data_IF_070151253343
#
_entry.id   IF_070151253343
#
_cell.length_a   1.000
_cell.length_b   1.000
_cell.length_c   1.000
_cell.angle_alpha   90.00
_cell.angle_beta   90.00
_cell.angle_gamma   90.00
#
_symmetry.space_group_name_H-M   'P 1'
#
loop_
_entity.id
_entity.type
_entity.pdbx_description
1 polymer ?
#
# COMPACT_ATOMS: atom_id res chain seq x y z
N UNK A 1 -25.20 0.27 16.68
CA UNK A 1 -24.51 0.37 15.32
C UNK A 1 -23.31 -0.08 14.66
N UNK A 2 -22.69 -0.45 13.70
CA UNK A 2 -21.50 -0.46 13.51
C UNK A 2 -21.05 0.29 12.39
N UNK A 3 -19.74 1.09 12.46
CA UNK A 3 -19.08 1.87 11.67
C UNK A 3 -18.48 1.65 10.34
N UNK A 4 -18.39 2.35 9.50
CA UNK A 4 -16.91 1.97 8.32
C UNK A 4 -15.71 1.81 9.01
N UNK A 5 -15.39 2.75 10.16
CA UNK A 5 -14.37 2.86 10.70
C UNK A 5 -13.83 1.49 11.96
N UNK A 6 -15.18 1.25 12.19
CA UNK A 6 -14.75 0.13 12.69
C UNK A 6 -14.74 -1.19 11.74
N UNK A 7 -15.50 -1.63 10.77
CA UNK A 7 -15.26 -2.34 9.68
C UNK A 7 -13.85 -2.12 8.84
N UNK A 8 -13.20 -1.36 8.60
CA UNK A 8 -11.91 -1.04 8.17
C UNK A 8 -11.04 -1.65 9.62
N UNK A 9 -10.85 -1.09 10.57
CA UNK A 9 -10.40 -1.63 11.85
C UNK A 9 -10.40 -3.48 12.00
N UNK A 10 -11.78 -4.10 11.82
CA UNK A 10 -11.47 -5.23 11.59
C UNK A 10 -10.87 -6.02 10.42
N UNK A 11 -11.44 -5.53 9.39
CA UNK A 11 -10.49 -5.47 8.07
C UNK A 11 -9.00 -5.36 8.22
N UNK A 12 -8.46 -4.77 8.72
CA UNK A 12 -6.93 -4.44 8.50
C UNK A 12 -6.34 -5.27 10.07
N UNK A 13 -7.32 -6.39 10.59
CA UNK A 13 -6.49 -6.91 11.85
C UNK A 13 -6.10 -7.64 11.35
N UNK A 14 -4.76 -8.30 12.09
CA UNK A 14 -4.16 -9.48 11.59
C UNK A 14 -3.15 -10.09 13.10
N UNK A 15 -3.84 -11.32 13.50
CA UNK A 15 -4.24 -12.36 12.43
C UNK A 15 -5.66 -11.68 12.55
N UNK A 16 -6.73 -12.62 11.34
CA UNK A 16 -8.11 -12.44 11.09
C UNK A 16 -8.16 -13.79 10.51
N UNK A 17 -9.46 -14.38 11.10
CA UNK A 17 -10.15 -15.23 10.57
C UNK A 17 -10.89 -15.07 8.97
N UNK A 18 -10.49 -16.04 7.59
CA UNK A 18 -10.87 -15.53 6.19
C UNK A 18 -12.56 -15.42 5.90
N UNK A 19 -13.23 -15.86 6.99
CA UNK A 19 -14.46 -16.61 7.14
C UNK A 19 -15.26 -14.67 7.39
N UNK A 20 -14.46 -14.08 8.14
CA UNK A 20 -15.23 -12.91 8.73
C UNK A 20 -14.64 -11.60 7.79
N UNK A 21 -13.31 -11.91 7.15
CA UNK A 21 -13.05 -10.89 5.88
C UNK A 21 -14.06 -11.52 4.20
N UNK A 22 -14.35 -12.48 4.41
CA UNK A 22 -15.59 -13.00 3.28
C UNK A 22 -16.99 -12.08 3.11
N UNK A 23 -17.45 -12.82 4.41
CA UNK A 23 -18.03 -11.61 4.84
C UNK A 23 -18.52 -10.37 4.65
N UNK A 24 -17.44 -9.90 5.29
CA UNK A 24 -16.75 -8.23 5.20
C UNK A 24 -16.97 -7.81 3.22
N UNK A 25 -16.30 -8.62 2.87
CA UNK A 25 -16.61 -8.68 1.46
C UNK A 25 -17.58 -9.02 0.22
N UNK A 26 -18.33 -9.54 1.04
CA UNK A 26 -19.70 -9.78 0.53
C UNK A 26 -21.01 -9.28 1.02
N UNK A 27 -20.79 -8.08 1.87
CA UNK A 27 -21.64 -7.54 2.31
C UNK A 27 -21.33 -5.98 1.37
N UNK A 28 -22.59 -5.62 0.61
CA UNK A 28 -22.19 -4.50 -0.06
C UNK A 28 -22.44 -3.21 0.54
N UNK A 29 -22.61 -2.86 1.36
CA UNK A 29 -22.50 -2.12 2.30
C UNK A 29 -21.59 -1.52 2.79
N UNK A 30 -20.30 -2.28 2.70
CA UNK A 30 -19.29 -2.19 3.57
C UNK A 30 -18.47 -2.48 2.05
N UNK A 31 -18.21 -3.42 1.23
CA UNK A 31 -17.64 -3.43 -0.09
C UNK A 31 -17.45 -2.23 -1.15
N UNK A 32 -18.31 -1.68 -0.67
CA UNK A 32 -18.70 -0.11 -1.94
C UNK A 32 -17.69 0.96 -1.29
N UNK A 33 -17.14 0.57 -0.09
CA UNK A 33 -16.27 1.81 0.53
C UNK A 33 -15.01 1.40 0.20
N UNK A 34 -14.04 2.61 -0.29
CA UNK A 34 -12.84 2.28 -0.48
C UNK A 34 -11.58 1.32 0.43
N UNK A 35 -12.03 2.55 1.77
CA UNK A 35 -11.07 2.23 2.66
C UNK A 35 -11.17 0.63 3.42
N UNK A 36 -12.41 0.13 3.16
CA UNK A 36 -13.17 -1.32 3.15
C UNK A 36 -12.20 -2.18 1.90
N UNK A 37 -12.21 -1.68 0.94
CA UNK A 37 -11.36 -2.76 -0.39
C UNK A 37 -9.81 -2.83 0.10
N UNK A 38 -9.46 -1.42 0.49
CA UNK A 38 -7.69 -0.90 0.65
C UNK A 38 -7.44 -2.17 2.04
N UNK A 39 -8.29 -1.98 3.14
CA UNK A 39 -7.94 -2.59 4.42
C UNK A 39 -7.99 -4.32 3.57
N UNK A 40 -8.98 -4.55 3.19
CA UNK A 40 -9.05 -6.13 2.72
C UNK A 40 -8.01 -6.40 1.78
N UNK A 41 -7.57 -5.57 0.57
CA UNK A 41 -6.21 -6.23 -0.08
C UNK A 41 -4.81 -6.01 0.50
N UNK A 42 -4.56 -5.46 1.34
CA UNK A 42 -3.69 -5.68 2.64
C UNK A 42 -3.73 -5.97 3.53
N UNK A 43 -4.39 -7.26 3.76
CA UNK A 43 -4.60 -8.21 4.73
C UNK A 43 -3.82 -9.40 4.30
N UNK A 44 -2.95 -9.63 4.56
CA UNK A 44 -2.44 -11.23 4.38
C UNK A 44 -3.52 -12.52 4.66
N UNK A 45 -4.16 -12.26 5.72
CA UNK A 45 -5.30 -13.74 5.53
C UNK A 45 -6.70 -13.40 5.02
N UNK A 46 -7.02 -12.32 4.10
CA UNK A 46 -7.84 -12.47 3.00
C UNK A 46 -7.77 -12.88 1.88
N UNK A 47 -8.67 -14.01 1.97
CA UNK A 47 -8.37 -14.91 0.48
C UNK A 47 -7.60 -14.22 -0.72
N UNK A 48 -6.79 -14.83 -1.51
CA UNK A 48 -6.16 -14.34 -2.70
C UNK A 48 -7.48 -14.13 -3.84
N UNK A 49 -7.95 -14.86 -3.86
CA UNK A 49 -8.95 -14.20 -5.21
C UNK A 49 -9.71 -13.25 -4.92
N UNK A 50 -10.38 -13.29 -3.44
CA UNK A 50 -10.78 -11.11 -2.96
C UNK A 50 -9.64 -10.44 -3.06
N UNK A 51 -8.83 -10.43 -2.56
CA UNK A 51 -7.70 -9.61 -2.84
C UNK A 51 -7.35 -9.01 -3.95
N UNK A 52 -7.48 -10.25 -5.06
CA UNK A 52 -6.93 -9.98 -6.83
C UNK A 52 -7.91 -9.26 -6.87
N UNK A 53 -9.02 -9.57 -6.60
CA UNK A 53 -10.28 -8.93 -7.41
C UNK A 53 -10.81 -7.46 -7.17
N UNK A 54 -10.09 -7.20 -5.98
CA UNK A 54 -10.09 -5.43 -5.14
C UNK A 54 -9.36 -4.74 -6.01
N UNK A 55 -8.27 -5.18 -6.70
CA UNK A 55 -7.05 -4.53 -6.54
C UNK A 55 -7.29 -3.49 -7.74
N UNK A 56 -8.31 -3.89 -8.88
CA UNK A 56 -8.95 -2.93 -10.25
C UNK A 56 -9.65 -1.72 -9.04
N UNK A 57 -10.50 -1.69 -8.07
CA UNK A 57 -10.91 -0.41 -7.77
C UNK A 57 -9.56 0.63 -6.78
N UNK A 58 -8.78 0.09 -6.69
CA UNK A 58 -7.71 0.60 -6.34
C UNK A 58 -6.64 1.49 -6.61
N UNK A 59 -6.32 3.03 -6.16
CA UNK A 59 -5.04 3.79 -6.68
C UNK A 59 -3.85 3.14 -7.44
N UNK A 60 -3.43 3.59 -7.93
CA UNK A 60 -1.77 3.40 -8.34
C UNK A 60 -0.94 2.83 -7.69
N UNK A 61 -1.23 4.39 -6.63
CA UNK A 61 0.02 4.47 -5.01
C UNK A 61 -0.58 2.95 -4.30
N UNK A 62 -1.30 3.03 -4.16
CA UNK A 62 -1.81 1.43 -3.24
C UNK A 62 -1.31 0.14 -3.66
N UNK A 63 -1.75 0.08 -5.29
CA UNK A 63 -1.73 -1.25 -5.69
C UNK A 63 0.17 -1.38 -6.07
N UNK A 64 0.87 -0.37 -6.06
CA UNK A 64 2.62 -0.44 -5.78
C UNK A 64 2.96 -1.11 -3.96
N UNK A 65 2.14 -0.16 -3.02
CA UNK A 65 2.33 -0.73 -1.69
C UNK A 65 1.96 -2.37 -2.01
N UNK A 66 1.21 -2.63 -2.45
CA UNK A 66 0.43 -4.15 -2.38
C UNK A 66 1.70 -5.22 -3.46
N UNK A 67 2.19 -4.43 -3.99
CA UNK A 67 3.08 -5.04 -5.24
C UNK A 67 4.39 -5.51 -4.52
N UNK A 68 4.88 -4.63 -3.36
CA UNK A 68 6.02 -4.65 -2.55
C UNK A 68 5.70 -5.04 -1.35
N UNK A 69 4.39 -5.76 -0.62
CA UNK A 69 4.54 -6.47 0.67
C UNK A 69 4.82 -7.68 0.70
N UNK A 70 5.47 -7.88 1.01
CA UNK A 70 6.08 -9.38 1.23
C UNK A 70 5.42 -10.29 2.47
N UNK A 71 4.53 -9.40 3.05
CA UNK A 71 3.50 -10.32 3.99
C UNK A 71 2.30 -10.87 3.15
N UNK A 72 2.08 -10.79 2.00
CA UNK A 72 0.80 -10.96 1.13
C UNK A 72 1.29 -12.43 0.32
N UNK A 73 0.25 -12.60 -0.19
CA UNK A 73 0.12 -14.02 -0.90
C UNK A 73 1.06 -13.63 -2.35
N UNK A 74 1.60 -14.65 -2.49
CA UNK A 74 2.48 -14.05 -4.01
C UNK A 74 2.11 -13.90 -5.21
N UNK A 75 0.60 -14.47 -5.12
CA UNK A 75 0.06 -14.22 -6.39
C UNK A 75 -0.75 -12.62 -6.56
N UNK A 76 -0.76 -12.31 -5.47
CA UNK A 76 -1.39 -10.95 -4.82
C UNK A 76 -0.45 -9.94 -5.49
N UNK A 77 0.52 -9.93 -5.02
CA UNK A 77 1.88 -9.51 -5.36
C UNK A 77 1.80 -9.44 -6.87
N UNK A 78 2.11 -10.49 -7.87
CA UNK A 78 2.22 -10.97 -9.26
C UNK A 78 1.27 -10.19 -9.83
N UNK A 79 -0.48 -10.28 -9.20
CA UNK A 79 -1.24 -9.75 -10.07
C UNK A 79 -0.76 -8.00 -10.05
N UNK A 80 -0.91 -7.46 -8.76
CA UNK A 80 -0.79 -6.33 -8.48
C UNK A 80 0.20 -5.53 -9.72
N UNK A 81 1.35 -6.09 -9.66
CA UNK A 81 2.30 -6.01 -10.86
C UNK A 81 1.74 -6.00 -12.46
N UNK A 82 1.02 -7.00 -12.75
CA UNK A 82 0.75 -6.95 -13.74
C UNK A 82 -0.51 -5.75 -13.92
N UNK A 83 -1.17 -5.37 -13.34
CA UNK A 83 -2.07 -4.10 -13.21
C UNK A 83 -1.52 -3.28 -13.56
N UNK A 84 -0.22 -2.38 -12.76
CA UNK A 84 0.71 -1.26 -12.62
C UNK A 84 1.34 -1.95 -14.06
N UNK A 85 2.03 -2.70 -14.49
CA UNK A 85 2.82 -3.11 -16.41
C UNK A 85 2.02 -2.41 -17.00
N UNK A 86 0.13 -2.80 -16.71
CA UNK A 86 -0.78 -2.71 -17.79
C UNK A 86 -1.30 -0.92 -18.35
N UNK A 87 -1.31 -0.36 -16.61
CA UNK A 87 -1.54 1.12 -16.66
C UNK A 87 0.03 1.70 -17.07
N UNK A 88 0.65 1.17 -17.73
CA UNK A 88 2.12 2.05 -17.93
C UNK A 88 3.15 2.44 -17.07
N UNK A 89 2.71 2.09 -15.93
CA UNK A 89 3.78 2.80 -14.24
C UNK A 89 4.72 1.22 -14.79
N UNK A 90 6.00 1.60 -14.61
CA UNK A 90 7.18 1.63 -14.11
C UNK A 90 7.37 1.09 -12.82
N UNK A 91 7.18 -0.39 -12.19
CA UNK A 91 7.53 -0.24 -10.68
C UNK A 91 9.03 -0.40 -10.69
N UNK A 92 9.95 0.52 -9.80
CA UNK A 92 11.12 0.34 -9.51
C UNK A 92 11.08 -0.66 -8.54
N UNK A 93 11.92 -1.52 -8.14
CA UNK A 93 11.74 -2.66 -6.81
C UNK A 93 12.72 -1.94 -5.98
N UNK A 94 13.03 -0.75 -5.54
CA UNK A 94 13.96 -0.74 -4.77
C UNK A 94 14.10 -1.00 -3.40
N UNK A 95 14.00 -2.48 -2.91
CA UNK A 95 14.64 -3.19 -1.46
C UNK A 95 14.84 -2.31 -0.53
N UNK A 96 14.11 -1.58 0.25
CA UNK A 96 14.32 -0.72 1.01
C UNK A 96 13.25 -1.34 2.22
N UNK A 97 13.48 -1.69 3.81
CA UNK A 97 12.98 -1.96 4.93
C UNK A 97 12.77 -1.18 5.43
N UNK A 98 11.83 -0.90 5.70
CA UNK A 98 11.14 0.40 6.08
C UNK A 98 9.97 -0.25 7.15
N UNK A 99 10.76 -0.30 8.08
CA UNK A 99 10.22 -0.32 9.75
C UNK A 99 10.10 0.83 9.89
N UNK A 100 8.58 1.70 10.55
CA UNK A 100 8.25 2.66 10.99
C UNK A 100 9.23 3.67 11.01
N UNK A 101 9.71 5.10 9.79
CA UNK A 101 9.58 6.37 10.40
C UNK A 101 10.81 6.34 9.25
N UNK A 102 9.84 7.80 9.20
CA UNK A 102 11.15 9.06 8.32
C UNK A 102 11.48 9.11 6.34
N UNK A 103 11.11 10.96 6.23
CA UNK A 103 11.59 11.25 5.14
C UNK A 103 11.63 11.37 3.76
N UNK A 104 10.10 12.52 3.34
CA UNK A 104 9.89 12.52 2.17
C UNK A 104 10.91 13.44 1.02
N UNK A 105 11.29 12.66 0.20
CA UNK A 105 12.09 13.71 -1.21
C UNK A 105 11.28 13.96 -2.19
N UNK A 106 10.99 15.26 -2.14
CA UNK A 106 10.54 15.61 -3.77
C UNK A 106 11.35 15.13 -5.16
N UNK A 107 11.18 14.32 -6.10
CA UNK A 107 11.77 13.97 -6.93
C UNK A 107 10.90 15.02 -8.20
N UNK A 108 12.05 15.80 -8.73
CA UNK A 108 11.68 16.58 -10.34
C UNK A 108 11.72 16.22 -11.17
N UNK A 109 11.05 15.56 -12.25
CA UNK A 109 11.14 14.58 -12.90
C UNK A 109 11.85 15.30 -14.35
N UNK A 110 11.55 16.31 -14.57
CA UNK A 110 12.72 17.31 -15.43
C UNK A 110 14.13 17.66 -15.45
N UNK A 111 15.12 17.20 -14.40
CA UNK A 111 16.25 17.54 -14.25
C UNK A 111 16.85 16.01 -13.63
N UNK A 112 17.42 15.16 -14.42
CA UNK A 112 18.16 13.78 -13.87
C UNK A 112 19.46 14.04 -13.52
N UNK A 113 19.71 14.95 -12.79
CA UNK A 113 20.52 15.42 -11.61
C UNK A 113 20.50 15.47 -10.04
N UNK A 114 20.18 14.28 -9.21
CA UNK A 114 20.51 14.63 -7.68
C UNK A 114 21.38 15.35 -7.42
N UNK A 115 20.66 16.55 -6.68
CA UNK A 115 21.18 17.71 -6.08
C UNK A 115 21.46 17.75 -4.69
N UNK A 116 22.46 17.70 -3.67
CA UNK A 116 22.13 17.42 -2.47
C UNK A 116 21.51 18.79 -1.72
N UNK A 117 20.54 18.73 -1.06
CA UNK A 117 20.56 19.83 -0.03
C UNK A 117 21.79 20.12 0.75
N UNK A 118 22.64 21.70 0.11
CA UNK A 118 23.65 22.21 0.67
C UNK A 118 22.82 22.46 1.74
N UNK A 119 23.59 21.95 3.13
CA UNK A 119 23.77 22.44 4.47
C UNK A 119 24.32 23.63 4.55
N UNK A 120 23.54 25.00 4.33
CA UNK A 120 24.24 26.24 4.74
C UNK A 120 24.85 26.33 6.30
N UNK A 121 26.28 26.96 5.80
CA UNK A 121 27.11 27.02 6.77
C UNK A 121 26.66 27.37 8.57
N UNK A 122 27.00 26.33 9.11
CA UNK A 122 27.13 27.06 10.96
C UNK A 122 28.49 26.23 11.37
N UNK A 123 29.87 26.59 10.73
CA UNK A 123 30.71 26.41 11.02
C UNK A 123 31.01 28.01 11.74
N UNK A 124 30.61 28.38 13.07
CA UNK A 124 31.50 29.18 14.05
C UNK A 124 30.87 28.52 15.53
N UNK A 125 31.81 28.94 16.38
CA UNK A 125 33.01 29.50 16.84
C UNK A 125 33.65 29.07 18.25
N UNK A 126 34.52 28.77 18.34
CA UNK A 126 35.47 28.49 19.75
C UNK A 126 34.93 28.30 20.88
N UNK A 127 35.77 27.64 22.19
CA UNK A 127 36.26 27.82 23.60
C UNK A 127 35.56 26.05 23.92
#
# INVERSE_FOLDING_TARGET
MLTERQVVKIAARRPNKPEILEEIFNNPRWVARYQVKLALAHNPYTPPRIAIGLLVFLTEHDIMEIACDMSLHEDVRRQARAILKSRKIEVKQEDKPRRRGFQMYHIDLDKATIEPLEEADSEADEW
#
